data_IF_467203818517
#
_entry.id   IF_467203818517
#
_cell.length_a   1.000
_cell.length_b   1.000
_cell.length_c   1.000
_cell.angle_alpha   90.00
_cell.angle_beta   90.00
_cell.angle_gamma   90.00
#
_symmetry.space_group_name_H-M   'P 1'
#
loop_
_entity.id
_entity.type
_entity.pdbx_description
1 polymer ?
#
# COMPACT_ATOMS: atom_id res chain seq x y z
N UNK A 1 -34.43 -19.19 -40.87
CA UNK A 1 -34.95 -18.68 -39.35
C UNK A 1 -33.57 -18.40 -38.59
N UNK A 2 -32.60 -17.03 -39.13
CA UNK A 2 -31.55 -16.62 -38.49
C UNK A 2 -31.60 -16.29 -36.81
N UNK A 3 -30.99 -17.34 -35.89
CA UNK A 3 -30.98 -17.01 -34.64
C UNK A 3 -30.17 -16.36 -34.37
N UNK A 4 -29.62 -14.87 -34.21
CA UNK A 4 -28.81 -13.91 -34.11
C UNK A 4 -28.61 -14.33 -32.15
N UNK A 5 -27.92 -14.95 -31.87
CA UNK A 5 -27.78 -14.82 -30.52
C UNK A 5 -26.94 -14.06 -30.01
N UNK A 6 -27.52 -12.88 -29.48
CA UNK A 6 -26.46 -11.58 -28.98
C UNK A 6 -26.15 -12.26 -27.52
N UNK A 7 -24.80 -12.28 -28.02
CA UNK A 7 -23.60 -12.03 -26.84
C UNK A 7 -24.13 -11.43 -25.60
N UNK A 8 -24.45 -11.52 -24.53
CA UNK A 8 -24.56 -10.17 -23.52
C UNK A 8 -22.89 -10.01 -23.18
N UNK A 9 -22.71 -8.63 -23.83
CA UNK A 9 -21.66 -7.95 -23.77
C UNK A 9 -21.31 -7.45 -21.82
N UNK A 10 -20.28 -9.38 -21.43
CA UNK A 10 -20.13 -8.90 -19.99
C UNK A 10 -19.88 -7.57 -19.76
N UNK A 11 -20.13 -6.60 -18.42
CA UNK A 11 -19.87 -5.67 -18.07
C UNK A 11 -18.62 -5.50 -18.02
N UNK A 12 -17.43 -4.15 -17.84
CA UNK A 12 -16.48 -4.07 -17.64
C UNK A 12 -16.12 -4.35 -15.96
N UNK A 13 -15.61 -5.13 -15.94
CA UNK A 13 -15.24 -5.55 -14.33
C UNK A 13 -13.97 -4.43 -14.22
N UNK A 14 -14.32 -3.39 -13.37
CA UNK A 14 -13.06 -2.39 -12.98
C UNK A 14 -12.50 -2.76 -12.21
N UNK A 15 -11.36 -3.56 -12.59
CA UNK A 15 -10.52 -3.98 -11.39
C UNK A 15 -9.76 -2.99 -10.87
N UNK A 16 -9.76 -2.27 -9.71
CA UNK A 16 -8.92 -1.49 -9.11
C UNK A 16 -7.52 -2.25 -9.26
N UNK A 17 -6.69 -2.12 -9.93
CA UNK A 17 -5.33 -2.42 -9.88
C UNK A 17 -4.71 -1.60 -8.51
N UNK A 18 -5.60 -0.86 -7.96
CA UNK A 18 -4.75 0.04 -6.78
C UNK A 18 -4.47 -0.32 -5.34
N UNK A 19 -4.95 -1.79 -5.21
CA UNK A 19 -3.93 -2.44 -4.32
C UNK A 19 -2.60 -2.38 -3.90
N UNK A 20 -2.21 -2.50 -5.02
CA UNK A 20 -0.61 -2.77 -5.14
C UNK A 20 0.42 -1.53 -5.58
N UNK A 21 -0.86 -0.28 -5.18
CA UNK A 21 -0.05 1.40 -5.60
C UNK A 21 1.47 0.97 -4.49
N UNK A 22 2.50 1.58 -4.85
CA UNK A 22 3.57 1.81 -3.68
C UNK A 22 3.18 2.67 -2.25
N UNK A 23 2.04 3.52 -2.57
CA UNK A 23 2.00 4.63 -1.31
C UNK A 23 1.47 3.79 -0.97
N UNK A 24 0.30 2.89 -0.45
CA UNK A 24 -0.13 2.45 0.14
C UNK A 24 0.36 0.83 0.71
N UNK A 25 1.18 0.58 0.24
CA UNK A 25 2.69 -0.52 0.47
C UNK A 25 3.26 0.43 1.32
N UNK A 26 4.08 1.41 0.99
CA UNK A 26 4.69 2.55 2.19
C UNK A 26 4.01 2.96 3.89
N UNK A 27 2.34 3.11 3.36
CA UNK A 27 1.74 3.40 4.38
C UNK A 27 1.78 2.70 5.23
N UNK A 28 1.41 1.38 4.80
CA UNK A 28 1.48 0.08 5.66
C UNK A 28 2.40 -0.21 6.38
N UNK A 29 3.27 -0.51 6.27
CA UNK A 29 4.68 -0.79 6.72
C UNK A 29 5.21 0.58 7.07
N UNK A 30 5.36 1.37 7.58
CA UNK A 30 5.25 2.54 8.23
C UNK A 30 4.38 2.86 9.57
N UNK A 31 3.03 2.15 9.02
CA UNK A 31 2.01 2.27 10.15
C UNK A 31 2.19 1.22 11.26
N UNK A 32 2.96 -0.05 10.44
CA UNK A 32 3.18 -1.13 11.31
C UNK A 32 3.82 -0.60 11.89
N UNK A 33 5.41 -0.65 11.21
CA UNK A 33 6.09 -0.07 12.21
C UNK A 33 6.21 0.82 13.45
N UNK A 34 5.42 1.78 12.84
CA UNK A 34 5.12 2.95 14.19
C UNK A 34 4.52 2.46 14.84
N UNK A 35 3.46 1.83 14.79
CA UNK A 35 2.80 1.21 16.00
C UNK A 35 3.81 0.21 16.78
N UNK A 36 4.31 -1.21 16.11
CA UNK A 36 5.46 -1.14 17.06
C UNK A 36 6.25 -0.71 17.55
N UNK A 37 6.57 0.83 17.47
CA UNK A 37 7.53 1.42 18.11
C UNK A 37 7.14 2.28 19.20
N UNK A 38 5.33 2.42 18.75
CA UNK A 38 4.65 3.11 20.23
C UNK A 38 4.51 2.16 21.05
N UNK A 39 4.54 0.59 21.23
CA UNK A 39 3.90 -0.47 22.08
C UNK A 39 5.16 -0.66 22.69
N UNK A 40 6.18 -0.88 21.92
CA UNK A 40 7.60 -1.04 22.67
C UNK A 40 7.89 0.24 23.60
N UNK A 41 7.30 1.31 23.31
CA UNK A 41 7.52 2.58 24.15
C UNK A 41 6.85 2.25 25.50
N UNK A 42 5.87 1.90 25.49
CA UNK A 42 5.06 1.55 26.99
C UNK A 42 5.32 -0.32 27.53
N UNK A 43 5.39 -0.87 26.77
CA UNK A 43 5.52 -2.55 26.98
C UNK A 43 6.97 -3.20 27.11
N UNK A 44 7.82 -2.52 26.38
CA UNK A 44 8.88 -2.92 26.82
C UNK A 44 10.53 -1.96 27.57
N UNK A 45 11.31 -2.85 27.97
CA UNK A 45 12.93 -2.06 28.42
C UNK A 45 13.24 -1.69 27.08
N UNK A 46 14.01 -0.24 27.16
CA UNK A 46 14.32 0.09 25.96
C UNK A 46 15.88 -0.01 26.09
N UNK A 47 16.28 -1.03 27.01
CA UNK A 47 17.43 -1.18 27.09
C UNK A 47 18.84 -0.37 27.52
N UNK A 48 19.95 -0.97 26.85
CA UNK A 48 21.56 -0.22 27.56
C UNK A 48 21.82 0.28 25.80
N UNK A 49 22.23 1.33 25.93
CA UNK A 49 23.13 1.94 24.50
C UNK A 49 24.47 0.61 24.86
N UNK A 50 24.69 0.03 23.63
CA UNK A 50 25.99 -0.35 23.37
C UNK A 50 27.37 0.27 22.79
N UNK A 51 27.18 1.57 22.87
CA UNK A 51 28.27 2.46 22.42
C UNK A 51 28.54 2.98 24.46
N UNK A 52 27.51 3.36 24.73
CA UNK A 52 27.58 4.11 25.68
C UNK A 52 27.97 3.44 27.36
N UNK A 53 26.91 2.57 27.15
CA UNK A 53 26.50 1.81 28.28
C UNK A 53 25.34 2.45 28.93
N UNK A 54 24.51 3.48 28.73
CA UNK A 54 23.79 4.47 29.07
C UNK A 54 22.51 3.73 28.78
N UNK A 55 21.82 4.02 29.99
CA UNK A 55 20.23 3.40 30.02
C UNK A 55 19.32 4.15 28.00
N UNK A 56 19.12 3.50 27.13
CA UNK A 56 18.22 4.20 26.52
C UNK A 56 17.01 4.97 26.63
N UNK A 57 16.40 5.93 26.27
CA UNK A 57 15.32 6.39 26.78
C UNK A 57 14.21 5.88 26.14
N UNK A 58 12.88 5.50 26.72
CA UNK A 58 11.39 4.64 26.12
C UNK A 58 10.98 5.77 24.91
N UNK A 59 11.04 6.73 25.63
CA UNK A 59 10.62 8.15 24.86
C UNK A 59 10.96 8.18 23.53
N UNK A 60 12.30 8.02 23.12
CA UNK A 60 12.46 8.38 21.36
C UNK A 60 12.03 7.07 20.77
N UNK A 61 11.51 5.93 21.26
CA UNK A 61 10.82 5.10 20.14
C UNK A 61 9.74 5.60 20.03
N UNK A 62 8.68 6.12 21.41
CA UNK A 62 7.68 7.01 21.11
C UNK A 62 7.89 8.12 20.13
N UNK A 63 8.82 9.17 19.97
CA UNK A 63 8.95 9.97 19.08
C UNK A 63 8.76 9.81 17.67
N UNK A 64 9.85 8.23 17.57
CA UNK A 64 10.21 7.77 16.26
C UNK A 64 8.90 7.35 15.65
N UNK A 65 8.19 6.52 16.56
CA UNK A 65 6.83 5.47 16.37
C UNK A 65 5.72 6.70 15.87
N UNK A 66 5.55 7.79 16.56
CA UNK A 66 4.89 8.82 15.97
C UNK A 66 4.49 9.71 15.26
N UNK A 67 6.13 9.76 14.03
CA UNK A 67 7.00 10.34 12.95
C UNK A 67 5.89 9.64 12.16
N UNK A 68 6.67 8.13 12.56
CA UNK A 68 6.46 6.81 11.40
C UNK A 68 4.78 7.39 10.97
N UNK A 69 3.34 7.27 12.25
CA UNK A 69 2.66 7.42 12.29
C UNK A 69 1.89 8.23 11.35
N UNK A 70 2.19 9.86 11.60
CA UNK A 70 2.06 10.73 11.04
C UNK A 70 2.57 10.36 9.44
N UNK A 71 3.90 10.30 8.85
CA UNK A 71 4.19 9.84 7.64
C UNK A 71 3.18 8.96 7.36
N UNK A 72 2.77 7.60 7.37
CA UNK A 72 1.68 6.52 6.72
C UNK A 72 0.34 7.35 6.92
N UNK A 73 0.29 8.22 8.07
CA UNK A 73 -1.59 9.27 7.82
C UNK A 73 -1.53 9.88 6.33
N UNK A 74 -0.49 10.67 6.34
CA UNK A 74 -0.10 11.74 5.13
C UNK A 74 0.06 10.42 3.60
N UNK A 75 0.41 9.21 3.44
CA UNK A 75 0.62 8.59 2.23
C UNK A 75 -0.82 7.87 1.99
N UNK A 76 -1.72 7.69 3.51
CA UNK A 76 -3.16 7.07 3.06
C UNK A 76 -4.04 8.13 2.74
N UNK A 77 -3.46 9.42 3.29
CA UNK A 77 -4.42 10.76 2.60
C UNK A 77 -4.26 10.88 1.28
N UNK A 78 -2.82 11.49 0.72
CA UNK A 78 -1.98 11.07 -0.64
C UNK A 78 -2.78 9.73 -1.57
N UNK A 79 -2.36 8.56 -1.52
CA UNK A 79 -3.21 7.71 -1.75
C UNK A 79 -4.89 7.79 -2.21
N UNK A 80 -5.61 7.95 -1.23
CA UNK A 80 -7.00 8.19 -1.56
C UNK A 80 -7.18 9.34 -2.38
N UNK A 81 -6.54 10.69 -2.39
CA UNK A 81 -6.70 11.50 -3.08
C UNK A 81 -6.31 11.60 -4.72
N UNK A 82 -5.30 10.86 -4.81
CA UNK A 82 -4.67 10.27 -6.71
C UNK A 82 -4.91 9.07 -6.68
N UNK A 83 -6.21 8.49 -6.67
CA UNK A 83 -6.07 7.02 -7.00
C UNK A 83 -5.63 6.68 -8.34
N UNK A 84 -4.43 5.86 -8.28
CA UNK A 84 -4.64 5.38 -9.74
C UNK A 84 -4.88 4.21 -10.42
N UNK A 85 -5.80 4.10 -11.79
CA UNK A 85 -7.00 3.78 -12.37
C UNK A 85 -6.31 3.14 -13.87
N UNK A 86 -5.81 2.15 -14.02
CA UNK A 86 -5.64 1.25 -14.81
C UNK A 86 -6.36 0.86 -16.04
N UNK A 87 -6.47 1.26 -16.70
CA UNK A 87 -7.69 0.82 -17.81
C UNK A 87 -7.41 -0.38 -18.54
N UNK A 88 -7.54 -1.37 -18.26
CA UNK A 88 -7.52 -2.99 -19.05
C UNK A 88 -8.10 -2.61 -20.34
N UNK A 89 -8.58 -1.55 -20.80
CA UNK A 89 -9.65 -1.86 -22.23
C UNK A 89 -8.34 -0.94 -22.90
N UNK A 90 -7.50 -1.04 -22.89
CA UNK A 90 -6.10 -0.59 -24.04
C UNK A 90 -4.84 -1.92 -24.27
N UNK A 91 -5.47 -3.25 -23.50
CA UNK A 91 -4.09 -4.17 -24.03
C UNK A 91 -4.73 -4.43 -24.74
N UNK A 92 -4.20 -4.11 -26.60
CA UNK A 92 -4.09 -4.38 -27.61
C UNK A 92 -3.33 -5.81 -27.65
N UNK A 93 -4.40 -6.75 -27.88
CA UNK A 93 -4.07 -7.95 -28.78
C UNK A 93 -3.61 -7.77 -29.80
N UNK A 94 -1.93 -8.36 -29.94
CA UNK A 94 -1.48 -8.36 -31.59
C UNK A 94 -2.08 -10.02 -31.53
N UNK A 95 -3.57 -9.74 -31.83
CA UNK A 95 -3.41 -10.91 -32.73
C UNK A 95 -3.44 -10.86 -34.16
N UNK A 96 -2.17 -11.70 -34.52
CA UNK A 96 -1.91 -11.42 -36.24
C UNK A 96 -2.35 -12.18 -36.67
N UNK A 97 -3.52 -11.55 -37.79
CA UNK A 97 -3.76 -12.34 -38.49
C UNK A 97 -3.02 -12.78 -39.67
N UNK A 98 -2.68 -14.24 -39.71
CA UNK A 98 -2.56 -15.30 -40.75
C UNK A 98 -0.96 -15.84 -41.15
N UNK A 99 -0.94 -17.00 -41.16
CA UNK A 99 0.15 -17.25 -41.67
C UNK A 99 -0.66 -18.80 -42.48
N UNK A 100 -1.66 -18.46 -43.40
CA UNK A 100 -1.94 -19.85 -44.01
C UNK A 100 -0.70 -20.58 -45.30
#
# INVERSE_FOLDING_TARGET
MTEHTSTPASAPEKHKAGAFDIRTVIAILLGIYGLVLVICSFALDPGTNPDTGASKSATDNLWVGIGLLVVAGVFVAWAKLKPIIVDESKIVHDDEPGVG
#
